data_IF_671918652881
#
_entry.id   IF_671918652881
#
_cell.length_a   1.000
_cell.length_b   1.000
_cell.length_c   1.000
_cell.angle_alpha   90.00
_cell.angle_beta   90.00
_cell.angle_gamma   90.00
#
_symmetry.space_group_name_H-M   'P 1'
#
loop_
_entity.id
_entity.type
_entity.pdbx_description
1 polymer ?
#
# COMPACT_ATOMS: atom_id res chain seq x y z
N UNK A 1 0.21 15.19 3.66
CA UNK A 1 1.61 15.07 3.77
C UNK A 1 1.91 13.65 2.58
N UNK A 2 2.76 13.13 2.01
CA UNK A 2 3.15 12.19 1.68
C UNK A 2 3.27 10.93 3.51
N UNK A 3 3.12 9.63 2.65
CA UNK A 3 3.52 9.18 4.33
C UNK A 3 3.89 7.54 3.80
N UNK A 4 4.74 6.97 4.31
CA UNK A 4 4.96 5.50 4.88
C UNK A 4 3.82 4.73 5.53
N UNK A 5 3.26 3.70 4.75
CA UNK A 5 2.47 3.31 5.42
C UNK A 5 3.19 1.76 5.61
N UNK A 6 3.42 0.96 6.70
CA UNK A 6 4.51 -0.19 6.94
C UNK A 6 3.08 -1.18 7.56
N UNK A 7 2.96 -2.95 7.00
CA UNK A 7 2.32 -3.47 7.76
C UNK A 7 3.32 -4.76 8.26
N UNK A 8 3.12 -5.18 9.42
CA UNK A 8 3.66 -6.73 9.55
C UNK A 8 1.99 -7.70 9.57
N UNK A 9 2.30 -8.48 8.61
CA UNK A 9 1.65 -9.74 8.97
C UNK A 9 1.83 -11.32 10.28
N UNK A 10 0.79 -11.98 10.52
CA UNK A 10 1.15 -12.59 11.37
C UNK A 10 2.19 -14.20 11.33
N UNK A 11 2.62 -14.22 9.82
CA UNK A 11 3.39 -14.81 9.46
C UNK A 11 4.73 -14.27 9.34
N UNK A 12 4.93 -12.79 9.81
CA UNK A 12 5.80 -12.26 10.05
C UNK A 12 6.90 -11.58 8.80
N UNK A 13 5.97 -11.48 7.56
CA UNK A 13 5.96 -10.07 6.47
C UNK A 13 6.08 -9.33 6.56
N UNK A 14 6.98 -8.63 6.37
CA UNK A 14 6.61 -7.33 6.58
C UNK A 14 6.91 -6.50 4.95
N UNK A 15 5.63 -5.57 4.95
CA UNK A 15 5.27 -5.52 3.67
C UNK A 15 4.39 -3.51 3.72
N UNK A 16 4.37 -2.97 2.62
CA UNK A 16 3.59 -1.85 2.69
C UNK A 16 3.64 -0.74 1.39
N UNK A 17 3.57 -0.01 1.55
CA UNK A 17 3.77 1.25 0.40
C UNK A 17 3.95 2.85 0.77
N UNK A 18 4.15 3.56 -0.22
CA UNK A 18 4.77 4.94 0.02
C UNK A 18 3.44 5.30 -0.54
N UNK A 19 2.81 6.58 -0.08
CA UNK A 19 1.61 7.11 -0.49
C UNK A 19 2.24 8.91 -1.11
N UNK A 20 2.01 9.56 -1.92
CA UNK A 20 2.26 10.42 -2.23
C UNK A 20 1.61 11.55 -1.68
N UNK A 21 0.06 11.32 -1.20
CA UNK A 21 -0.48 12.19 -1.03
C UNK A 21 -1.00 12.07 0.29
N UNK A 22 -1.54 12.97 0.82
CA UNK A 22 -2.65 12.69 1.56
C UNK A 22 -3.86 12.03 2.04
N UNK A 23 -4.19 10.99 2.63
CA UNK A 23 -4.84 10.35 2.37
C UNK A 23 -6.79 10.96 2.36
N UNK A 24 -7.28 11.01 1.66
CA UNK A 24 -8.64 11.46 1.61
C UNK A 24 -9.82 10.36 1.65
N UNK A 25 -10.90 10.56 2.59
CA UNK A 25 -11.35 10.14 2.67
C UNK A 25 -13.06 10.55 1.55
N UNK A 26 -12.77 9.96 1.00
CA UNK A 26 -13.55 10.10 -0.86
C UNK A 26 -13.80 8.89 -1.72
N UNK A 27 -13.72 8.17 -1.40
CA UNK A 27 -14.24 6.05 -2.38
C UNK A 27 -13.03 6.77 -3.35
N UNK A 28 -12.39 7.72 -4.34
CA UNK A 28 -11.67 8.07 -5.33
C UNK A 28 -10.70 7.64 -5.53
N UNK A 29 -9.84 7.20 -6.24
CA UNK A 29 -8.44 7.38 -6.64
C UNK A 29 -7.56 8.94 -6.69
N UNK A 30 -6.65 8.83 -6.12
CA UNK A 30 -5.97 10.37 -6.18
C UNK A 30 -4.44 9.76 -6.13
N UNK A 31 -3.49 10.94 -5.41
CA UNK A 31 -2.38 10.56 -5.91
C UNK A 31 -1.05 10.64 -6.95
N UNK A 32 -0.06 10.14 -6.99
CA UNK A 32 0.88 10.61 -8.17
C UNK A 32 1.75 9.70 -8.34
N UNK A 33 2.68 9.38 -9.34
CA UNK A 33 3.22 8.18 -10.24
C UNK A 33 4.99 8.27 -8.75
N UNK A 34 5.21 8.90 -8.13
CA UNK A 34 5.80 8.50 -6.95
C UNK A 34 5.81 7.97 -5.77
N UNK A 35 4.53 7.72 -5.86
CA UNK A 35 3.46 6.12 -5.07
C UNK A 35 4.21 4.84 -5.40
N UNK A 36 4.46 4.22 -4.72
CA UNK A 36 5.38 2.32 -4.77
C UNK A 36 4.58 1.79 -3.77
N UNK A 37 4.23 0.36 -3.91
CA UNK A 37 4.06 -0.68 -3.18
C UNK A 37 5.60 -1.30 -2.67
N UNK A 38 6.40 -1.81 -1.63
CA UNK A 38 7.10 -2.61 -1.24
C UNK A 38 6.76 -4.03 -0.46
N UNK A 39 7.42 -4.80 -0.20
CA UNK A 39 7.91 -6.07 0.70
C UNK A 39 9.30 -6.16 1.26
N UNK A 40 9.61 -6.92 2.11
CA UNK A 40 10.89 -7.50 2.28
C UNK A 40 10.90 -9.16 2.05
N UNK A 41 11.87 -9.76 1.43
CA UNK A 41 11.91 -11.09 1.24
C UNK A 41 12.39 -11.67 2.62
N UNK A 42 12.54 -12.84 2.59
CA UNK A 42 12.42 -13.68 3.88
C UNK A 42 14.26 -13.11 3.89
N UNK A 43 14.56 -12.52 3.28
CA UNK A 43 16.15 -12.47 3.29
C UNK A 43 16.54 -10.76 3.87
N UNK A 44 15.12 -10.01 4.29
CA UNK A 44 15.85 -8.77 4.34
C UNK A 44 15.47 -7.95 3.40
N UNK A 45 15.98 -8.37 2.15
CA UNK A 45 16.16 -7.61 0.95
C UNK A 45 14.52 -7.02 0.45
N UNK A 46 14.75 -5.55 0.47
CA UNK A 46 13.66 -4.92 0.03
C UNK A 46 13.46 -4.76 -1.39
N UNK A 47 12.42 -5.57 -1.73
CA UNK A 47 11.64 -5.40 -3.36
C UNK A 47 10.72 -4.40 -2.94
N UNK A 48 10.61 -3.80 -4.66
CA UNK A 48 9.90 -2.19 -4.56
C UNK A 48 9.25 -2.28 -5.74
N UNK A 49 7.96 -1.50 -6.12
CA UNK A 49 7.22 -1.73 -7.28
C UNK A 49 6.94 -0.77 -7.49
N UNK A 50 7.24 0.22 -8.23
CA UNK A 50 7.36 1.54 -9.18
C UNK A 50 5.68 1.35 -9.85
N UNK A 51 5.44 2.72 -10.22
CA UNK A 51 4.54 2.81 -11.03
C UNK A 51 4.64 2.78 -12.64
N UNK A 52 3.84 1.67 -12.57
CA UNK A 52 3.75 0.91 -14.42
C UNK A 52 3.79 1.61 -15.23
N UNK A 53 2.90 2.75 -15.25
CA UNK A 53 2.28 3.78 -16.52
C UNK A 53 1.18 3.17 -17.14
N UNK A 54 0.72 2.29 -16.61
CA UNK A 54 -0.99 1.56 -17.06
C UNK A 54 -1.87 2.44 -16.80
N UNK A 55 -2.48 3.10 -15.64
CA UNK A 55 -3.29 3.31 -14.91
C UNK A 55 -2.78 4.64 -13.80
N UNK A 56 -3.78 5.62 -13.48
CA UNK A 56 -3.65 6.12 -12.56
C UNK A 56 -4.08 5.84 -10.54
N UNK A 57 -4.63 4.35 -10.98
CA UNK A 57 -4.99 4.57 -9.58
C UNK A 57 -4.22 4.11 -8.04
N UNK A 58 -3.46 5.13 -7.97
CA UNK A 58 -2.53 4.80 -6.88
C UNK A 58 -3.24 4.77 -5.45
N UNK A 59 -3.60 5.55 -4.80
CA UNK A 59 -4.37 5.15 -3.68
C UNK A 59 -5.58 5.88 -3.48
N UNK A 60 -6.89 5.20 -2.35
CA UNK A 60 -8.12 5.34 -2.17
C UNK A 60 -8.11 5.16 -0.76
N UNK A 61 -9.01 5.67 -0.52
CA UNK A 61 -10.01 5.97 0.97
C UNK A 61 -11.22 5.57 1.06
N UNK A 62 -11.76 5.20 1.49
CA UNK A 62 -13.37 4.96 2.17
C UNK A 62 -13.78 4.41 3.51
N UNK A 63 -15.19 4.75 3.56
CA UNK A 63 -15.38 3.97 5.03
C UNK A 63 -15.15 2.82 5.41
N UNK A 64 -14.60 2.13 4.29
CA UNK A 64 -14.82 0.26 4.25
C UNK A 64 -12.62 0.12 4.28
N UNK A 65 -12.31 0.98 3.67
CA UNK A 65 -10.62 0.18 3.07
C UNK A 65 -9.94 1.64 3.18
N UNK A 66 -8.41 0.76 2.90
CA UNK A 66 -7.46 1.73 2.99
C UNK A 66 -6.87 0.52 1.02
N UNK A 67 -6.60 1.62 0.46
CA UNK A 67 -6.04 1.18 -0.88
C UNK A 67 -5.25 1.41 -1.65
N UNK A 68 -4.03 0.94 -1.86
CA UNK A 68 -2.97 0.99 -2.73
C UNK A 68 -2.68 0.67 -3.71
N UNK A 69 -2.76 1.20 -5.04
CA UNK A 69 -2.51 0.20 -5.99
C UNK A 69 -4.14 -0.60 -6.74
N UNK A 70 -4.73 -0.01 -7.99
CA UNK A 70 -5.18 -0.70 -8.83
C UNK A 70 -5.59 -1.09 -10.05
N UNK A 71 -6.47 -1.50 -10.81
CA UNK A 71 -6.48 -2.28 -11.88
C UNK A 71 -6.17 -3.56 -11.84
N UNK A 72 -6.86 -4.62 -12.67
CA UNK A 72 -7.08 -6.16 -12.65
C UNK A 72 -7.35 -6.23 -10.97
N UNK A 73 -6.32 -6.23 -10.03
CA UNK A 73 -6.70 -6.61 -8.16
C UNK A 73 -6.09 -5.15 -7.44
N UNK A 74 -6.44 -4.96 -6.30
CA UNK A 74 -5.65 -3.87 -5.30
C UNK A 74 -4.22 -5.25 -5.20
N UNK A 75 -3.84 -3.47 -5.69
CA UNK A 75 -2.09 -3.94 -4.90
C UNK A 75 -1.71 -4.54 -3.18
N UNK A 76 -2.40 -3.60 -2.34
CA UNK A 76 -2.57 -3.41 -0.73
C UNK A 76 -4.41 -2.62 -0.81
N UNK A 77 -5.05 -4.14 -0.10
CA UNK A 77 -6.26 -3.52 0.41
C UNK A 77 -6.13 -3.83 1.99
N UNK A 78 -6.96 -3.24 2.83
CA UNK A 78 -7.15 -2.88 4.25
C UNK A 78 -7.89 -2.55 4.63
N UNK A 79 -8.79 -3.78 5.44
CA UNK A 79 -10.03 -3.34 5.93
C UNK A 79 -10.64 -1.93 7.23
N UNK A 80 -11.09 -0.97 6.82
CA UNK A 80 -11.13 -0.35 8.03
C UNK A 80 -11.16 -0.42 9.19
N UNK A 81 -11.04 -1.79 9.56
CA UNK A 81 -10.78 -2.13 11.28
C UNK A 81 -8.82 -2.58 11.54
N UNK A 82 -8.13 -2.08 10.46
CA UNK A 82 -6.87 -2.57 9.96
C UNK A 82 -6.55 -3.66 10.29
N UNK A 83 -7.32 -4.86 10.31
CA UNK A 83 -6.93 -6.43 10.87
C UNK A 83 -7.06 -7.17 9.41
N UNK A 84 -7.75 -7.17 8.76
CA UNK A 84 -7.59 -7.85 7.52
C UNK A 84 -7.42 -7.25 6.35
N UNK A 85 -6.49 -8.03 5.45
CA UNK A 85 -6.13 -7.46 4.40
C UNK A 85 -6.22 -8.38 2.79
N UNK A 86 -6.02 -7.73 1.86
CA UNK A 86 -5.35 -8.34 0.83
C UNK A 86 -4.43 -7.63 -0.61
N UNK A 87 -3.67 -8.44 -1.16
CA UNK A 87 -2.46 -7.91 -1.60
C UNK A 87 -2.89 -8.91 -3.10
N UNK A 88 -2.75 -8.22 -4.03
CA UNK A 88 -2.88 -9.20 -5.80
C UNK A 88 -1.91 -8.43 -6.54
N UNK A 89 -1.97 -8.73 -7.67
CA UNK A 89 -1.00 -8.72 -9.08
C UNK A 89 -1.97 -7.45 -9.35
N UNK A 90 -1.41 -6.07 -9.61
CA UNK A 90 -1.66 -4.72 -9.81
C UNK A 90 -0.99 -4.06 -11.19
N UNK A 91 -2.24 -3.72 -11.72
CA UNK A 91 -2.07 -3.08 -12.77
C UNK A 91 -0.96 -1.81 -12.26
N UNK A 92 -0.88 -0.91 -11.54
CA UNK A 92 -0.74 0.46 -11.42
C UNK A 92 0.88 0.57 -10.91
N UNK A 93 0.53 -0.34 -10.65
CA UNK A 93 2.31 -1.07 -10.37
C UNK A 93 3.19 -1.63 -10.20
N UNK A 94 2.40 -2.35 -10.98
CA UNK A 94 2.94 -3.95 -11.80
C UNK A 94 3.47 -5.12 -10.99
N UNK A 95 3.30 -4.70 -9.45
CA UNK A 95 3.16 -6.18 -8.77
C UNK A 95 2.57 -7.11 -8.65
N UNK A 96 3.68 -8.17 -7.93
CA UNK A 96 3.15 -9.28 -7.48
C UNK A 96 2.28 -9.65 -6.07
N UNK A 97 1.96 -10.07 -5.52
CA UNK A 97 1.24 -9.89 -3.95
C UNK A 97 2.67 -10.00 -3.31
N UNK A 98 1.67 -9.19 -2.06
CA UNK A 98 3.34 -8.81 -1.13
C UNK A 98 3.85 -9.78 -0.36
N UNK A 99 2.52 -10.45 -0.61
CA UNK A 99 2.39 -11.61 0.82
C UNK A 99 1.88 -13.23 0.00
N UNK A 100 2.71 -14.10 0.18
CA UNK A 100 2.29 -15.44 -0.47
C UNK A 100 1.18 -15.94 -0.23
N UNK A 101 0.12 -15.50 0.32
CA UNK A 101 -1.14 -16.45 0.77
C UNK A 101 -2.13 -15.13 -0.18
N UNK A 102 -1.87 -14.13 -1.06
CA UNK A 102 -2.59 -12.88 -1.14
C UNK A 102 -3.82 -12.21 -0.64
N UNK A 103 -3.95 -12.72 1.02
CA UNK A 103 -4.64 -12.30 1.93
C UNK A 103 -3.69 -12.46 3.42
N UNK A 104 -3.85 -11.64 4.14
CA UNK A 104 -3.23 -11.43 5.53
C UNK A 104 -4.17 -11.20 6.69
N UNK A 105 -3.81 -11.33 7.96
CA UNK A 105 -4.13 -10.91 9.11
C UNK A 105 -2.93 -9.97 9.79
N UNK A 106 -3.38 -8.76 10.13
CA UNK A 106 -2.22 -7.47 10.27
C UNK A 106 -2.36 -7.82 11.56
N UNK A 107 -1.00 -7.65 12.04
CA UNK A 107 -0.82 -7.23 13.84
C UNK A 107 -0.13 -6.29 14.30
N UNK A 108 0.67 -5.39 13.37
CA UNK A 108 1.19 -4.47 13.39
C UNK A 108 0.96 -3.33 12.18
N UNK A 109 -0.12 -2.01 12.69
CA UNK A 109 0.38 -1.00 11.09
C UNK A 109 0.98 0.50 11.69
N UNK A 110 2.06 0.77 11.08
CA UNK A 110 2.61 1.89 11.27
C UNK A 110 2.21 2.67 10.08
N UNK A 111 2.02 4.00 10.53
CA UNK A 111 2.06 5.10 9.27
C UNK A 111 2.79 6.29 9.91
N UNK A 112 3.87 6.82 8.58
CA UNK A 112 5.16 7.66 9.35
C UNK A 112 4.59 8.81 7.73
N UNK A 113 4.59 10.02 8.47
CA UNK A 113 4.32 10.95 7.83
C UNK A 113 5.89 12.02 7.82
N UNK A 114 6.05 12.92 6.88
CA UNK A 114 7.08 13.44 6.52
C UNK A 114 6.77 14.86 6.59
N UNK A 115 6.48 15.86 8.13
CA UNK A 115 7.08 17.32 8.05
C UNK A 115 8.55 17.73 7.23
N UNK A 116 8.26 18.94 6.67
CA UNK A 116 9.53 19.68 6.59
C UNK A 116 8.92 20.72 7.83
N UNK A 117 10.13 20.81 8.53
CA UNK A 117 9.77 22.28 9.76
C UNK A 117 10.06 23.09 8.70
N UNK A 118 9.28 23.84 8.90
CA UNK A 118 9.56 25.51 8.60
C UNK A 118 9.08 26.33 7.00
N UNK A 119 7.77 25.89 6.44
CA UNK A 119 6.96 26.69 6.01
C UNK A 119 5.83 27.48 6.52
#
# INVERSE_FOLDING_TARGET
>A
SPTLLLLKEDHGTVFGGFASDMWQLSGNYHGNGSSFLFRFTPLGKLDAFTWSRKNNYFQLCSDESLVMGGGNAFGLYLDADLVHGTTGKCDTFGSNPLVPGETFSCTHVEVWGFTLDGC
#
